data_IF_315678064314
#
_entry.id   IF_315678064314
#
_cell.length_a   1.000
_cell.length_b   1.000
_cell.length_c   1.000
_cell.angle_alpha   90.00
_cell.angle_beta   90.00
_cell.angle_gamma   90.00
#
_symmetry.space_group_name_H-M   'P 1'
#
loop_
_entity.id
_entity.type
_entity.pdbx_description
1 polymer ?
#
# COMPACT_ATOMS: atom_id res chain seq x y z
N UNK A 1 -21.76 20.57 15.16
CA UNK A 1 -23.23 21.69 13.99
C UNK A 1 -22.16 22.97 15.08
N UNK A 2 -22.53 23.98 13.48
CA UNK A 2 -21.97 25.08 14.38
C UNK A 2 -23.09 25.82 15.32
N UNK A 3 -22.80 26.78 15.95
CA UNK A 3 -23.10 27.72 16.60
C UNK A 3 -24.13 28.52 16.10
N UNK A 4 -23.86 28.95 14.76
CA UNK A 4 -24.71 29.64 13.92
C UNK A 4 -25.46 28.83 13.48
N UNK A 5 -25.87 27.69 13.20
CA UNK A 5 -26.21 26.27 12.64
C UNK A 5 -27.25 26.47 13.58
N UNK A 6 -27.33 26.16 14.89
CA UNK A 6 -28.46 26.02 15.95
C UNK A 6 -29.51 27.14 16.19
N UNK A 7 -28.28 28.52 16.24
CA UNK A 7 -29.31 29.56 16.25
C UNK A 7 -30.03 30.10 15.51
N UNK A 8 -29.85 29.59 14.17
CA UNK A 8 -30.58 29.31 12.80
C UNK A 8 -32.01 28.25 12.77
N UNK A 9 -31.46 27.07 13.66
CA UNK A 9 -32.80 26.26 13.71
C UNK A 9 -33.42 27.13 15.05
N UNK A 10 -33.21 27.31 16.15
CA UNK A 10 -34.06 28.03 17.35
C UNK A 10 -34.82 28.91 16.74
N UNK A 11 -34.48 30.06 15.69
CA UNK A 11 -35.02 30.80 14.96
C UNK A 11 -36.34 30.19 14.00
N UNK A 12 -35.73 29.17 13.36
CA UNK A 12 -36.87 28.52 12.73
C UNK A 12 -37.90 27.94 13.30
N UNK A 13 -37.76 27.16 14.59
CA UNK A 13 -38.71 26.70 15.46
C UNK A 13 -39.82 27.84 15.80
N UNK A 14 -38.68 29.02 16.15
CA UNK A 14 -39.87 30.25 16.78
C UNK A 14 -40.65 30.50 15.43
N UNK A 15 -40.38 30.51 14.25
CA UNK A 15 -41.51 30.98 13.21
C UNK A 15 -42.26 29.93 13.14
N UNK A 16 -41.89 28.56 13.38
CA UNK A 16 -43.11 27.38 13.32
C UNK A 16 -44.47 27.36 14.40
N UNK A 17 -43.63 28.18 15.42
CA UNK A 17 -44.87 28.22 16.45
C UNK A 17 -46.19 29.15 16.11
N UNK A 18 -45.59 30.01 14.78
CA UNK A 18 -46.33 31.38 14.41
C UNK A 18 -47.37 31.00 13.29
N UNK A 19 -46.49 30.20 12.18
CA UNK A 19 -47.01 29.87 11.15
C UNK A 19 -46.08 28.86 10.78
N UNK A 20 -46.96 27.49 10.78
CA UNK A 20 -46.31 25.75 10.42
C UNK A 20 -45.39 25.82 9.26
N UNK A 21 -46.50 26.15 7.90
CA UNK A 21 -45.97 26.26 6.58
C UNK A 21 -44.53 27.41 6.54
N UNK A 22 -44.29 28.55 7.25
CA UNK A 22 -43.21 29.19 7.27
C UNK A 22 -42.34 28.51 7.84
N UNK A 23 -42.36 28.19 8.98
CA UNK A 23 -41.54 27.22 9.73
C UNK A 23 -40.76 26.16 9.42
N UNK A 24 -41.58 25.29 8.40
CA UNK A 24 -40.93 24.07 7.36
C UNK A 24 -40.10 24.52 6.54
N UNK A 25 -40.49 25.90 5.74
CA UNK A 25 -39.62 26.78 4.77
C UNK A 25 -38.69 26.96 5.19
N UNK A 26 -38.64 27.52 6.59
CA UNK A 26 -37.17 28.01 7.41
C UNK A 26 -36.64 26.86 8.01
N UNK A 27 -36.96 25.66 8.36
CA UNK A 27 -36.57 24.36 8.60
C UNK A 27 -35.12 24.04 7.19
N UNK A 28 -36.53 24.11 6.38
CA UNK A 28 -35.52 24.00 5.13
C UNK A 28 -34.36 24.57 4.57
N UNK A 29 -35.05 25.56 4.95
CA UNK A 29 -33.17 26.95 4.90
C UNK A 29 -32.29 26.74 5.07
N UNK A 30 -32.16 26.51 6.31
CA UNK A 30 -31.50 26.02 7.17
C UNK A 30 -30.03 25.04 7.18
N UNK A 31 -31.42 23.79 6.62
CA UNK A 31 -30.87 22.52 6.41
C UNK A 31 -30.03 22.61 5.31
N UNK A 32 -30.29 23.72 4.21
CA UNK A 32 -29.98 24.09 2.75
C UNK A 32 -28.58 24.57 2.90
N UNK A 33 -29.06 25.96 4.05
CA UNK A 33 -27.52 27.00 4.53
C UNK A 33 -26.12 25.43 4.97
N UNK A 34 -26.90 25.09 5.50
CA UNK A 34 -25.40 24.33 6.45
C UNK A 34 -24.64 23.41 5.61
N UNK A 35 -25.65 22.52 4.62
CA UNK A 35 -24.91 21.50 3.98
C UNK A 35 -24.39 22.61 2.64
N UNK A 36 -24.75 23.59 2.22
CA UNK A 36 -24.05 24.57 1.82
C UNK A 36 -22.70 24.93 2.39
N UNK A 37 -22.86 25.23 3.48
CA UNK A 37 -21.43 25.54 4.63
C UNK A 37 -20.41 24.55 4.23
N UNK A 38 -21.08 23.78 4.85
CA UNK A 38 -19.86 22.12 4.62
C UNK A 38 -19.34 21.83 3.33
N UNK A 39 -20.16 22.26 2.59
CA UNK A 39 -19.64 21.80 1.18
C UNK A 39 -18.34 22.97 0.63
N UNK A 40 -18.80 24.30 0.78
CA UNK A 40 -17.90 25.31 1.11
C UNK A 40 -16.33 25.10 1.77
N UNK A 41 -16.77 25.08 2.95
CA UNK A 41 -15.43 24.22 3.68
C UNK A 41 -14.42 22.78 3.35
N UNK A 42 -14.79 22.00 2.69
CA UNK A 42 -14.56 21.25 1.90
C UNK A 42 -13.73 21.92 0.94
N UNK A 43 -14.38 22.20 -0.15
CA UNK A 43 -13.96 23.45 -1.20
C UNK A 43 -12.51 24.10 -0.59
N UNK A 44 -12.79 24.78 0.54
CA UNK A 44 -11.40 25.70 0.79
C UNK A 44 -10.52 25.05 1.08
N UNK A 45 -11.05 23.81 1.54
CA UNK A 45 -9.55 22.70 2.16
C UNK A 45 -9.14 22.43 0.82
N UNK A 46 -9.78 21.86 -0.19
CA UNK A 46 -9.28 21.26 -1.79
C UNK A 46 -8.23 22.18 -1.98
N UNK A 47 -8.78 23.54 -2.09
CA UNK A 47 -8.02 24.68 -2.65
C UNK A 47 -6.68 24.94 -1.84
N UNK A 48 -6.49 25.16 -0.50
CA UNK A 48 -5.53 25.09 -0.03
C UNK A 48 -4.35 23.80 -0.16
N UNK A 49 -5.25 22.94 0.11
CA UNK A 49 -4.17 21.41 -0.44
C UNK A 49 -4.15 21.51 -1.53
N UNK A 50 -4.84 21.57 -2.98
CA UNK A 50 -4.06 21.86 -3.93
C UNK A 50 -3.10 23.00 -4.50
N UNK A 51 -2.68 24.05 -3.37
CA UNK A 51 -2.02 25.08 -3.57
C UNK A 51 -0.47 24.51 -3.00
N UNK A 52 -0.44 24.17 -1.55
CA UNK A 52 0.39 23.57 -0.97
C UNK A 52 1.32 22.10 -2.06
N UNK A 53 0.27 21.30 -2.44
CA UNK A 53 0.59 20.39 -3.26
C UNK A 53 1.61 20.56 -4.44
N UNK A 54 1.06 21.52 -4.95
CA UNK A 54 1.68 22.28 -6.34
C UNK A 54 3.49 22.75 -6.28
N UNK A 55 3.15 23.83 -4.31
CA UNK A 55 4.52 23.97 -3.95
C UNK A 55 5.70 22.94 -4.13
N UNK A 56 4.96 21.37 -3.26
CA UNK A 56 5.79 20.88 -2.49
C UNK A 56 5.83 19.74 -3.76
N UNK A 57 5.34 19.74 -5.22
CA UNK A 57 5.70 18.77 -6.00
C UNK A 57 7.02 19.49 -7.09
N UNK A 58 6.70 20.41 -6.61
CA UNK A 58 7.87 21.99 -7.41
C UNK A 58 9.06 21.60 -6.41
N UNK A 59 9.26 21.77 -5.17
CA UNK A 59 10.51 21.73 -4.31
C UNK A 59 11.10 20.43 -4.49
N UNK A 60 9.93 19.01 -4.56
CA UNK A 60 10.79 17.72 -4.82
C UNK A 60 11.23 17.92 -5.92
N UNK A 61 11.17 18.34 -6.85
CA UNK A 61 11.75 18.33 -8.27
C UNK A 61 10.56 17.43 -9.40
N UNK A 62 10.04 17.67 -8.86
CA UNK A 62 8.40 16.73 -9.91
C UNK A 62 8.05 17.87 -10.53
N UNK A 63 7.10 17.37 -11.61
CA UNK A 63 6.68 18.48 -12.38
C UNK A 63 5.56 18.69 -11.98
N UNK A 64 5.41 20.22 -11.55
CA UNK A 64 4.14 20.70 -10.85
C UNK A 64 2.51 20.54 -11.98
N UNK A 65 2.61 20.71 -13.59
CA UNK A 65 2.23 20.01 -14.09
C UNK A 65 1.68 18.82 -14.07
N UNK A 66 2.09 18.25 -13.57
CA UNK A 66 1.53 16.64 -13.25
C UNK A 66 0.74 16.74 -12.58
N UNK A 67 0.66 17.69 -11.61
CA UNK A 67 -1.16 17.58 -10.72
C UNK A 67 -2.44 17.93 -11.60
N UNK A 68 -2.13 19.12 -12.71
CA UNK A 68 -2.98 19.15 -13.57
C UNK A 68 -3.71 18.22 -14.64
N UNK A 69 -2.42 17.55 -14.97
CA UNK A 69 -2.67 16.25 -15.97
C UNK A 69 -3.62 15.00 -15.53
N UNK A 70 -3.28 15.10 -13.66
CA UNK A 70 -4.09 14.04 -13.31
C UNK A 70 -5.24 14.37 -12.77
N UNK A 71 -5.36 15.80 -12.74
CA UNK A 71 -6.75 15.92 -12.79
C UNK A 71 -7.90 16.10 -13.77
N UNK A 72 -6.97 16.54 -14.83
CA UNK A 72 -7.49 16.42 -16.15
C UNK A 72 -8.03 14.74 -16.61
N UNK A 73 -6.70 14.18 -16.42
CA UNK A 73 -7.09 12.92 -16.05
C UNK A 73 -8.42 11.98 -15.43
N UNK A 74 -8.67 12.00 -14.49
CA UNK A 74 -9.55 12.22 -13.44
C UNK A 74 -11.58 12.88 -13.73
N UNK A 75 -11.29 14.08 -14.53
CA UNK A 75 -12.38 14.31 -15.20
C UNK A 75 -12.90 13.93 -16.34
N UNK A 76 -11.94 13.39 -16.71
CA UNK A 76 -12.06 12.63 -18.10
C UNK A 76 -12.46 11.14 -18.04
N UNK A 77 -11.89 10.56 -16.88
CA UNK A 77 -12.56 9.25 -16.44
C UNK A 77 -14.28 9.39 -15.80
N UNK A 78 -14.72 10.32 -15.27
CA UNK A 78 -15.64 10.83 -14.73
C UNK A 78 -16.70 11.23 -15.70
N UNK A 79 -16.47 11.42 -16.90
CA UNK A 79 -17.09 12.08 -17.63
C UNK A 79 -17.60 10.50 -18.00
N UNK A 80 -17.01 9.73 -18.37
CA UNK A 80 -17.47 8.21 -19.01
C UNK A 80 -17.93 7.38 -18.32
N UNK A 81 -17.71 6.97 -17.21
CA UNK A 81 -18.05 6.18 -15.66
C UNK A 81 -19.60 7.06 -15.43
N UNK A 82 -20.55 6.12 -15.53
CA UNK A 82 -21.58 6.40 -14.63
C UNK A 82 -21.43 6.61 -12.85
N UNK A 83 -20.17 5.93 -12.39
CA UNK A 83 -20.01 6.27 -11.02
C UNK A 83 -18.34 6.98 -11.28
N UNK A 84 -18.52 8.12 -10.75
CA UNK A 84 -17.47 9.06 -10.15
C UNK A 84 -16.50 7.84 -9.44
N UNK A 85 -15.09 8.44 -9.90
CA UNK A 85 -14.15 7.57 -8.56
C UNK A 85 -14.57 8.15 -7.25
N UNK A 86 -14.60 6.97 -6.39
CA UNK A 86 -14.23 7.27 -4.70
C UNK A 86 -13.48 8.57 -4.39
N UNK A 87 -12.44 8.34 -4.89
CA UNK A 87 -11.66 9.93 -4.98
C UNK A 87 -12.80 10.92 -4.64
N UNK A 88 -13.04 11.35 -5.92
CA UNK A 88 -14.17 12.56 -6.09
C UNK A 88 -15.24 12.75 -5.39
N UNK A 89 -15.94 11.70 -4.71
CA UNK A 89 -16.65 11.92 -3.55
C UNK A 89 -16.48 12.77 -2.18
N UNK A 90 -15.24 12.36 -1.09
CA UNK A 90 -14.47 12.88 -0.72
C UNK A 90 -13.60 14.43 -1.29
N UNK A 91 -13.32 14.33 -2.30
CA UNK A 91 -12.25 15.53 -2.62
C UNK A 91 -13.16 15.85 -4.18
N UNK A 92 -13.91 16.68 -4.34
CA UNK A 92 -14.76 17.15 -5.32
C UNK A 92 -14.14 17.79 -6.55
N UNK A 93 -13.65 17.71 -7.67
CA UNK A 93 -12.97 17.70 -8.70
C UNK A 93 -13.58 19.22 -9.65
N UNK A 94 -13.41 20.46 -9.30
CA UNK A 94 -13.89 21.11 -10.38
C UNK A 94 -13.27 22.03 -11.31
N UNK A 95 -14.07 22.48 -12.24
CA UNK A 95 -13.37 23.00 -13.43
C UNK A 95 -12.17 24.25 -13.15
N UNK A 96 -12.87 24.86 -12.35
CA UNK A 96 -11.73 26.03 -11.58
C UNK A 96 -10.49 25.39 -10.37
N UNK A 97 -10.91 24.52 -10.16
CA UNK A 97 -9.40 23.65 -9.24
C UNK A 97 -8.39 23.38 -10.22
N UNK A 98 -8.86 22.86 -11.99
CA UNK A 98 -8.25 22.53 -12.98
C UNK A 98 -7.39 23.88 -13.30
N UNK A 99 -8.12 25.01 -13.10
CA UNK A 99 -7.78 26.46 -14.05
C UNK A 99 -6.77 26.63 -12.58
N UNK A 100 -7.08 26.83 -11.42
CA UNK A 100 -6.30 27.38 -10.83
C UNK A 100 -4.74 26.86 -10.42
N UNK A 101 -5.09 25.11 -10.60
CA UNK A 101 -3.69 24.57 -10.61
C UNK A 101 -2.90 24.29 -11.70
N UNK A 102 -3.61 24.68 -13.29
CA UNK A 102 -2.44 25.10 -14.20
C UNK A 102 -2.24 26.31 -14.53
N UNK A 103 -2.63 27.43 -13.59
CA UNK A 103 -2.18 28.85 -13.60
C UNK A 103 -0.57 28.32 -12.60
N UNK A 104 -1.30 28.30 -11.36
CA UNK A 104 0.03 27.93 -10.54
C UNK A 104 1.21 26.99 -11.07
N UNK A 105 0.49 25.90 -11.66
CA UNK A 105 1.91 25.22 -12.17
C UNK A 105 2.94 26.45 -13.24
N UNK A 106 1.76 26.72 -13.93
CA UNK A 106 2.84 27.78 -15.19
C UNK A 106 3.54 28.60 -14.38
N UNK A 107 3.50 29.28 -13.29
CA UNK A 107 4.38 29.80 -12.62
C UNK A 107 6.06 29.50 -12.16
N UNK A 108 6.20 28.37 -12.09
CA UNK A 108 7.39 27.24 -12.23
C UNK A 108 8.06 27.04 -13.36
N UNK A 109 8.09 27.03 -14.42
CA UNK A 109 8.41 27.43 -15.45
C UNK A 109 8.61 26.18 -16.22
N UNK A 110 9.13 26.26 -17.42
CA UNK A 110 9.17 24.56 -18.00
C UNK A 110 10.28 23.98 -17.95
N UNK A 111 10.66 22.83 -17.18
CA UNK A 111 11.73 21.94 -16.60
C UNK A 111 11.59 20.78 -17.65
N UNK A 112 12.43 19.99 -17.42
CA UNK A 112 12.84 18.42 -17.78
C UNK A 112 12.68 17.64 -16.85
N UNK A 113 11.51 17.37 -16.50
CA UNK A 113 11.19 15.92 -15.48
C UNK A 113 11.19 14.91 -16.38
N UNK A 114 12.11 14.17 -15.46
CA UNK A 114 12.21 12.63 -16.09
C UNK A 114 11.56 11.70 -15.32
N UNK A 115 10.80 10.77 -15.51
CA UNK A 115 10.37 9.76 -14.70
C UNK A 115 11.54 9.01 -14.00
N UNK A 116 11.53 8.59 -13.03
CA UNK A 116 12.55 7.47 -12.42
C UNK A 116 12.29 6.12 -13.18
N UNK A 117 13.02 5.05 -13.74
CA UNK A 117 12.83 3.82 -14.14
C UNK A 117 12.03 3.20 -13.05
N UNK A 118 12.00 3.36 -12.04
CA UNK A 118 11.78 2.37 -10.52
C UNK A 118 9.87 2.85 -10.13
N UNK A 119 10.17 3.78 -10.59
CA UNK A 119 8.39 4.59 -10.94
C UNK A 119 8.04 4.19 -12.29
N UNK A 120 8.17 3.61 -13.31
CA UNK A 120 7.58 2.87 -14.32
C UNK A 120 8.02 1.53 -14.24
N UNK A 121 8.71 0.72 -13.68
CA UNK A 121 8.53 -0.57 -13.25
C UNK A 121 7.46 -0.95 -11.81
N UNK A 122 7.21 -0.05 -11.04
CA UNK A 122 5.85 -0.58 -9.95
C UNK A 122 4.72 -0.26 -11.09
N UNK A 123 4.96 0.92 -12.08
CA UNK A 123 3.37 0.77 -12.41
C UNK A 123 3.57 -0.16 -13.08
N UNK A 124 4.00 -0.69 -14.03
CA UNK A 124 3.94 -1.80 -15.14
C UNK A 124 3.71 -3.36 -14.35
N UNK A 125 3.77 -3.12 -13.32
CA UNK A 125 3.83 -4.47 -12.04
C UNK A 125 2.36 -4.33 -11.46
N UNK A 126 2.10 -3.17 -11.33
CA UNK A 126 0.48 -2.70 -10.27
C UNK A 126 -0.55 -3.01 -11.72
N UNK A 127 -0.35 -2.65 -12.98
CA UNK A 127 -0.94 -2.75 -14.26
C UNK A 127 -0.79 -4.40 -14.67
N UNK A 128 0.28 -5.01 -14.52
CA UNK A 128 -0.15 -6.89 -14.70
C UNK A 128 -0.44 -7.12 -13.43
N UNK A 129 -1.02 -6.70 -13.10
CA UNK A 129 -1.48 -7.23 -11.46
C UNK A 129 -2.94 -6.78 -11.53
N UNK A 130 -3.53 -5.71 -11.47
CA UNK A 130 -4.89 -5.36 -12.04
C UNK A 130 -5.59 -5.58 -12.96
N UNK A 131 -5.48 -6.48 -13.80
CA UNK A 131 -6.15 -7.09 -14.80
C UNK A 131 -6.53 -8.50 -14.15
N UNK A 132 -7.82 -8.79 -14.70
CA UNK A 132 -8.83 -9.72 -14.53
C UNK A 132 -8.47 -11.25 -14.33
N UNK A 133 -7.43 -11.18 -15.01
CA UNK A 133 -7.03 -12.49 -15.32
C UNK A 133 -5.42 -12.43 -15.93
N UNK A 134 -4.37 -13.29 -15.42
CA UNK A 134 -3.09 -12.93 -16.08
C UNK A 134 -3.03 -13.13 -17.44
N UNK A 135 -3.49 -14.21 -17.65
CA UNK A 135 -3.64 -14.32 -19.81
C UNK A 135 -4.32 -12.95 -20.18
N UNK A 136 -4.83 -11.92 -19.74
CA UNK A 136 -5.02 -10.80 -19.85
C UNK A 136 -3.96 -10.05 -19.84
N UNK A 137 -3.17 -9.89 -18.95
CA UNK A 137 -2.11 -8.59 -18.88
C UNK A 137 -1.13 -9.47 -19.89
N UNK A 138 -0.91 -10.64 -19.46
CA UNK A 138 0.09 -11.12 -21.16
C UNK A 138 -0.31 -10.59 -22.35
N UNK A 139 -1.73 -10.89 -22.96
CA UNK A 139 -1.96 -10.47 -24.41
C UNK A 139 -2.17 -8.50 -24.00
N UNK A 140 -2.24 -7.67 -23.07
CA UNK A 140 -2.19 -6.41 -22.97
C UNK A 140 -0.60 -6.02 -23.49
N UNK A 141 0.26 -6.86 -22.44
CA UNK A 141 1.70 -6.10 -22.07
C UNK A 141 2.54 -6.70 -23.68
N UNK A 142 1.99 -7.83 -24.07
CA UNK A 142 3.03 -8.63 -25.55
C UNK A 142 2.49 -7.50 -26.63
N UNK A 143 1.49 -6.98 -27.04
CA UNK A 143 1.40 -5.44 -28.08
C UNK A 143 2.22 -4.45 -27.85
N UNK A 144 2.42 -3.89 -26.69
CA UNK A 144 2.82 -3.18 -26.09
C UNK A 144 4.79 -3.18 -26.07
N UNK A 145 5.07 -4.17 -26.04
CA UNK A 145 6.32 -4.94 -25.94
C UNK A 145 6.65 -5.01 -27.37
N UNK A 146 6.06 -5.15 -28.31
CA UNK A 146 5.78 -5.29 -29.95
C UNK A 146 5.47 -3.88 -30.57
N UNK A 147 5.31 -2.79 -29.70
CA UNK A 147 4.83 -1.14 -30.46
C UNK A 147 6.30 -0.39 -30.51
N UNK A 148 6.86 -0.47 -31.47
CA UNK A 148 8.03 0.35 -31.82
C UNK A 148 7.63 1.99 -31.30
N UNK A 149 6.56 2.40 -31.30
CA UNK A 149 6.17 3.82 -30.73
C UNK A 149 6.52 3.86 -29.26
N UNK A 150 6.68 2.66 -28.74
CA UNK A 150 6.97 2.69 -27.07
C UNK A 150 8.33 2.50 -26.87
N UNK A 151 9.79 2.51 -27.34
CA UNK A 151 10.95 2.15 -27.52
C UNK A 151 11.05 3.07 -25.98
N UNK A 152 10.97 3.77 -25.87
CA UNK A 152 11.55 4.80 -24.48
C UNK A 152 10.88 3.71 -23.13
N UNK A 153 9.71 3.52 -23.17
CA UNK A 153 9.08 2.56 -22.01
C UNK A 153 8.95 1.13 -22.03
N UNK A 154 9.99 0.96 -22.86
CA UNK A 154 10.21 -0.54 -23.76
C UNK A 154 10.38 -2.13 -22.41
N UNK A 155 11.60 -1.23 -21.62
CA UNK A 155 11.86 -2.05 -20.67
C UNK A 155 10.54 -2.30 -19.55
N UNK A 156 9.97 -0.84 -19.23
CA UNK A 156 9.35 -1.60 -18.00
C UNK A 156 7.71 -2.21 -18.46
N UNK A 157 7.22 -1.93 -19.84
CA UNK A 157 6.84 -2.53 -20.55
C UNK A 157 6.99 -4.52 -20.82
N UNK A 158 8.20 -4.57 -20.78
CA UNK A 158 8.88 -5.76 -20.93
C UNK A 158 8.72 -6.37 -19.61
N UNK A 159 9.11 -5.39 -18.18
CA UNK A 159 9.10 -6.02 -16.68
C UNK A 159 7.42 -6.36 -16.59
N UNK A 160 6.70 -5.83 -16.95
CA UNK A 160 5.43 -5.92 -16.55
C UNK A 160 4.83 -7.14 -17.75
N UNK A 161 5.23 -7.86 -18.71
CA UNK A 161 4.95 -8.59 -19.20
C UNK A 161 5.43 -9.66 -18.75
N UNK A 162 7.07 -9.53 -18.24
CA UNK A 162 7.18 -10.93 -17.42
C UNK A 162 6.42 -10.85 -16.02
N UNK A 163 5.94 -10.11 -14.91
CA UNK A 163 5.02 -10.76 -14.23
C UNK A 163 3.78 -11.11 -14.86
N UNK A 164 2.88 -10.74 -15.90
CA UNK A 164 2.27 -11.38 -16.16
C UNK A 164 2.17 -12.90 -16.80
N UNK A 165 3.81 -13.03 -17.31
CA UNK A 165 3.89 -13.94 -18.37
C UNK A 165 3.73 -15.46 -17.06
N UNK A 166 4.84 -14.94 -15.58
CA UNK A 166 4.90 -15.48 -14.82
C UNK A 166 3.41 -15.63 -13.86
N UNK A 167 2.87 -15.29 -14.04
CA UNK A 167 1.32 -15.34 -13.50
C UNK A 167 0.71 -15.96 -14.28
N UNK A 168 1.25 -16.15 -15.35
CA UNK A 168 0.24 -17.26 -16.08
C UNK A 168 0.85 -18.22 -16.80
N UNK A 169 1.90 -18.94 -15.50
CA UNK A 169 2.62 -19.93 -15.98
C UNK A 169 3.56 -20.14 -17.34
N UNK A 170 3.45 -18.95 -17.97
CA UNK A 170 4.30 -19.30 -19.26
C UNK A 170 6.12 -18.96 -19.02
N UNK A 171 6.41 -19.58 -17.64
CA UNK A 171 7.38 -19.70 -17.45
C UNK A 171 9.23 -19.71 -18.62
N UNK A 172 8.89 -20.34 -19.36
CA UNK A 172 9.74 -20.22 -20.49
C UNK A 172 10.26 -19.08 -21.22
N UNK A 173 8.91 -18.60 -21.36
CA UNK A 173 8.62 -17.15 -22.22
C UNK A 173 9.29 -15.78 -20.72
N UNK A 174 8.98 -16.32 -19.88
CA UNK A 174 9.42 -14.96 -18.49
C UNK A 174 10.52 -15.00 -18.87
N UNK A 175 11.50 -16.09 -18.57
CA UNK A 175 12.94 -16.39 -18.91
C UNK A 175 13.56 -15.68 -19.53
N UNK A 176 13.36 -15.25 -20.98
CA UNK A 176 13.77 -15.12 -22.13
C UNK A 176 13.56 -13.45 -21.92
N UNK A 177 12.58 -13.03 -21.66
CA UNK A 177 12.49 -11.77 -21.56
C UNK A 177 12.86 -11.04 -20.15
N UNK A 178 13.11 -11.49 -19.18
CA UNK A 178 14.20 -11.57 -17.83
C UNK A 178 15.17 -11.24 -18.47
N UNK A 179 16.20 -12.17 -19.26
CA UNK A 179 17.57 -12.43 -19.46
C UNK A 179 17.64 -10.95 -20.86
N UNK A 180 16.77 -10.73 -21.20
CA UNK A 180 16.75 -9.37 -22.45
C UNK A 180 17.23 -7.98 -21.08
N UNK A 181 16.32 -8.05 -20.42
CA UNK A 181 16.56 -7.09 -19.08
C UNK A 181 17.86 -6.83 -18.50
N UNK A 182 18.00 -8.26 -18.02
CA UNK A 182 19.44 -8.21 -17.12
C UNK A 182 20.81 -8.33 -18.20
N UNK A 183 20.20 -8.48 -19.29
CA UNK A 183 21.70 -8.11 -20.62
C UNK A 183 21.85 -6.62 -20.46
N UNK A 184 20.80 -6.09 -20.19
CA UNK A 184 21.31 -4.61 -20.17
C UNK A 184 21.76 -4.04 -19.05
N UNK A 185 20.99 -4.19 -17.56
CA UNK A 185 21.02 -4.13 -16.38
C UNK A 185 21.42 -5.40 -15.44
N UNK A 186 22.32 -5.88 -15.59
CA UNK A 186 22.63 -7.24 -15.01
C UNK A 186 22.67 -6.80 -12.91
N UNK A 187 22.49 -6.14 -12.72
CA UNK A 187 22.44 -6.17 -11.08
C UNK A 187 21.23 -4.88 -11.25
N UNK A 188 20.27 -5.08 -11.53
CA UNK A 188 19.04 -4.05 -11.15
C UNK A 188 17.94 -5.09 -10.42
N UNK A 189 17.57 -4.82 -8.88
CA UNK A 189 17.24 -5.56 -7.83
C UNK A 189 16.02 -6.18 -8.24
N UNK A 190 15.50 -5.18 -9.41
CA UNK A 190 14.03 -5.50 -9.84
C UNK A 190 13.83 -6.43 -10.98
N UNK A 191 14.30 -6.65 -11.48
CA UNK A 191 14.69 -7.37 -12.22
C UNK A 191 15.25 -8.44 -11.74
N UNK A 192 16.28 -9.16 -10.77
CA UNK A 192 16.62 -9.95 -10.64
C UNK A 192 15.78 -10.43 -9.57
N UNK A 193 14.90 -9.96 -8.87
CA UNK A 193 13.90 -10.27 -7.89
C UNK A 193 12.83 -11.15 -8.71
N UNK A 194 12.13 -10.41 -9.92
CA UNK A 194 11.39 -10.68 -10.89
C UNK A 194 12.10 -12.63 -11.40
N UNK A 195 13.37 -12.08 -12.12
CA UNK A 195 13.97 -13.75 -12.18
C UNK A 195 13.52 -15.02 -11.23
N UNK A 196 14.26 -14.56 -9.93
CA UNK A 196 13.98 -15.41 -9.14
C UNK A 196 12.44 -15.78 -8.62
N UNK A 197 11.45 -14.96 -8.78
CA UNK A 197 10.44 -15.31 -8.56
C UNK A 197 9.52 -16.07 -10.00
N UNK A 198 9.78 -16.18 -10.87
CA UNK A 198 10.08 -17.24 -12.24
C UNK A 198 10.11 -19.01 -11.56
N UNK A 199 11.92 -18.89 -11.47
CA UNK A 199 11.89 -19.95 -10.51
C UNK A 199 11.17 -20.83 -9.41
N UNK A 200 10.82 -19.63 -8.54
CA UNK A 200 10.18 -20.06 -7.47
C UNK A 200 8.90 -20.32 -7.53
N UNK A 201 7.95 -19.79 -8.74
CA UNK A 201 6.90 -20.43 -9.15
C UNK A 201 6.64 -21.67 -9.56
N UNK A 202 7.95 -21.55 -10.46
CA UNK A 202 8.14 -23.26 -11.26
C UNK A 202 8.59 -24.16 -10.50
N UNK A 203 9.19 -24.02 -8.86
CA UNK A 203 9.58 -24.76 -8.30
C UNK A 203 10.88 -25.34 -8.59
N UNK A 204 11.93 -24.64 -9.29
CA UNK A 204 13.32 -24.47 -9.30
C UNK A 204 13.89 -23.52 -7.71
N UNK A 205 13.56 -24.08 -7.23
CA UNK A 205 13.98 -23.28 -5.72
C UNK A 205 15.92 -23.15 -5.78
N UNK A 206 16.48 -24.44 -6.09
CA UNK A 206 18.64 -24.05 -6.21
C UNK A 206 18.33 -22.87 -6.85
N UNK A 207 18.09 -22.83 -8.33
CA UNK A 207 18.47 -21.46 -8.93
C UNK A 207 17.98 -20.18 -8.48
N UNK A 208 16.80 -20.60 -7.63
CA UNK A 208 16.18 -18.84 -7.06
C UNK A 208 16.70 -18.09 -5.99
N UNK A 209 17.63 -19.65 -5.05
CA UNK A 209 18.39 -19.27 -4.26
C UNK A 209 19.67 -19.07 -4.40
N UNK A 210 20.32 -19.42 -5.68
CA UNK A 210 21.35 -18.70 -6.05
C UNK A 210 21.55 -17.39 -6.99
N UNK A 211 20.01 -17.13 -7.56
CA UNK A 211 19.72 -15.93 -7.77
C UNK A 211 19.26 -15.10 -6.84
N UNK A 212 18.98 -15.10 -5.75
CA UNK A 212 18.55 -14.41 -4.36
C UNK A 212 19.93 -14.21 -3.35
N UNK A 213 20.70 -15.19 -3.52
CA UNK A 213 21.90 -14.69 -2.87
C UNK A 213 23.13 -13.84 -3.38
N UNK A 214 23.09 -14.39 -4.67
CA UNK A 214 23.60 -13.07 -5.51
C UNK A 214 23.30 -11.76 -5.42
N UNK A 215 22.41 -11.76 -5.02
CA UNK A 215 21.35 -10.38 -5.11
C UNK A 215 21.53 -9.97 -4.14
N UNK A 216 21.81 -10.79 -2.50
CA UNK A 216 21.82 -10.16 -1.35
C UNK A 216 23.14 -9.70 -1.34
N UNK A 217 24.50 -10.11 -2.47
CA UNK A 217 25.69 -9.62 -1.80
C UNK A 217 25.74 -8.24 -2.70
N UNK A 218 24.62 -7.89 -3.62
CA UNK A 218 24.79 -6.44 -3.95
C UNK A 218 23.73 -5.53 -3.28
N UNK A 219 22.94 -6.06 -2.81
CA UNK A 219 21.57 -5.24 -1.51
C UNK A 219 21.38 -6.00 -0.59
N UNK A 220 22.71 -5.74 0.27
CA UNK A 220 22.43 -6.58 1.90
C UNK A 220 20.98 -5.37 2.24
N UNK A 221 20.45 -6.36 3.46
CA UNK A 221 19.60 -5.26 4.45
C UNK A 221 17.97 -5.21 3.02
N UNK A 222 18.03 -5.22 2.00
CA UNK A 222 17.42 -4.67 1.01
C UNK A 222 15.49 -5.70 1.56
N UNK A 223 14.91 -4.77 2.44
CA UNK A 223 14.28 -5.55 2.42
C UNK A 223 12.88 -6.58 1.60
N UNK A 224 12.70 -5.71 0.57
CA UNK A 224 11.58 -7.02 -0.79
C UNK A 224 12.56 -7.90 -1.20
N UNK A 225 13.75 -7.93 -1.38
CA UNK A 225 14.61 -8.82 -1.15
C UNK A 225 14.72 -10.01 -0.12
N UNK A 226 15.11 -9.48 0.93
CA UNK A 226 14.71 -11.02 2.13
C UNK A 226 13.65 -11.24 2.30
N UNK A 227 12.59 -10.49 2.44
CA UNK A 227 11.06 -11.00 2.15
C UNK A 227 10.98 -12.04 0.99
N UNK A 228 11.04 -12.13 0.17
CA UNK A 228 10.93 -12.70 -1.22
C UNK A 228 11.75 -14.35 -1.10
N UNK A 229 13.29 -14.06 -0.62
CA UNK A 229 14.15 -15.40 -0.18
C UNK A 229 13.29 -15.81 0.88
N UNK A 230 13.35 -15.90 2.00
CA UNK A 230 12.94 -16.32 3.01
C UNK A 230 11.56 -17.04 2.63
N UNK A 231 10.50 -16.38 1.69
CA UNK A 231 9.30 -16.69 1.54
C UNK A 231 9.97 -18.39 0.67
N UNK A 232 10.67 -17.77 -0.37
CA UNK A 232 10.94 -19.01 -1.26
C UNK A 232 12.11 -20.34 -0.82
N UNK A 233 12.72 -19.86 1.01
CA UNK A 233 13.08 -20.49 1.63
C UNK A 233 12.17 -21.65 2.12
N UNK A 234 11.24 -20.83 2.45
CA UNK A 234 10.18 -21.89 3.26
C UNK A 234 9.09 -22.54 2.01
N UNK A 235 8.98 -22.22 0.85
CA UNK A 235 8.86 -23.16 -0.02
C UNK A 235 9.08 -24.13 -0.58
N UNK A 236 10.94 -23.64 -0.69
CA UNK A 236 11.40 -24.68 -0.73
C UNK A 236 11.88 -26.25 0.40
N UNK A 237 11.54 -25.79 1.39
CA UNK A 237 12.03 -26.68 2.52
C UNK A 237 13.34 -26.39 3.73
N UNK A 238 13.29 -25.12 3.56
CA UNK A 238 14.64 -24.83 4.26
C UNK A 238 14.06 -23.58 5.06
N UNK A 239 13.43 -23.70 6.41
CA UNK A 239 13.13 -23.08 7.07
C UNK A 239 13.67 -22.52 8.21
N UNK A 240 14.92 -23.09 8.36
CA UNK A 240 15.94 -22.94 9.31
C UNK A 240 17.09 -21.35 8.95
N UNK A 241 17.00 -21.69 7.34
CA UNK A 241 17.70 -20.62 6.98
C UNK A 241 16.46 -19.26 6.47
N UNK A 242 15.33 -19.94 6.51
CA UNK A 242 14.71 -18.84 6.51
C UNK A 242 14.39 -17.59 7.84
N UNK A 243 14.53 -18.32 8.80
CA UNK A 243 14.29 -18.19 10.16
C UNK A 243 15.59 -17.20 10.59
N UNK A 244 17.00 -17.76 10.07
CA UNK A 244 17.79 -17.03 10.62
C UNK A 244 18.14 -15.67 9.91
N UNK A 245 17.60 -15.95 8.44
CA UNK A 245 17.66 -14.44 7.81
C UNK A 245 16.69 -13.50 8.34
N UNK A 246 15.68 -13.75 8.45
CA UNK A 246 14.90 -12.96 9.10
C UNK A 246 14.91 -12.24 10.20
N UNK A 247 15.38 -13.19 11.71
CA UNK A 247 15.94 -13.03 12.61
C UNK A 247 17.03 -11.90 12.27
N UNK A 248 17.87 -12.05 11.65
CA UNK A 248 19.11 -11.20 10.99
C UNK A 248 18.71 -9.33 10.77
N UNK A 249 17.47 -9.69 9.99
CA UNK A 249 16.61 -8.70 9.31
C UNK A 249 15.81 -8.22 10.10
N UNK A 250 15.61 -8.38 11.61
CA UNK A 250 14.43 -7.52 12.05
C UNK A 250 15.21 -7.12 13.07
N UNK A 251 16.79 -7.61 13.90
CA UNK A 251 17.76 -6.46 14.10
C UNK A 251 17.47 -4.93 14.51
N UNK A 252 17.13 -4.70 13.08
CA UNK A 252 17.75 -3.16 12.36
C UNK A 252 16.55 -2.39 11.78
N UNK A 253 15.49 -3.43 11.50
CA UNK A 253 14.26 -3.21 10.72
C UNK A 253 13.13 -2.54 11.15
N UNK A 254 12.51 -1.56 10.63
CA UNK A 254 10.73 -2.13 11.28
C UNK A 254 9.75 -3.34 10.29
N UNK A 255 9.12 -3.54 11.40
CA UNK A 255 8.64 -5.07 11.42
C UNK A 255 7.06 -4.83 11.20
N UNK A 256 6.56 -5.68 9.95
CA UNK A 256 5.40 -5.42 9.49
C UNK A 256 5.02 -6.56 9.37
N UNK A 257 3.33 -6.77 9.07
CA UNK A 257 2.82 -8.07 9.51
C UNK A 257 3.38 -8.96 8.29
N UNK A 258 3.91 -9.01 6.98
CA UNK A 258 4.88 -9.81 6.32
C UNK A 258 5.88 -10.52 7.27
N UNK A 259 6.08 -9.72 7.33
CA UNK A 259 7.42 -10.13 8.28
C UNK A 259 7.25 -11.15 9.62
N UNK A 260 5.95 -10.85 10.41
CA UNK A 260 5.76 -11.68 11.22
C UNK A 260 5.22 -13.10 10.79
N UNK A 261 4.28 -13.16 9.53
CA UNK A 261 3.66 -14.00 8.79
C UNK A 261 4.87 -15.20 8.25
N UNK A 262 5.82 -14.53 8.15
CA UNK A 262 7.54 -15.40 7.62
C UNK A 262 8.06 -16.42 8.26
N UNK A 263 8.13 -15.27 9.48
CA UNK A 263 8.80 -15.62 11.00
C UNK A 263 7.65 -16.44 11.54
N UNK A 264 6.64 -16.51 12.21
CA UNK A 264 5.81 -17.37 12.36
C UNK A 264 6.00 -18.89 11.71
N UNK A 265 6.10 -18.94 10.57
CA UNK A 265 6.18 -20.09 9.34
C UNK A 265 7.15 -20.97 9.54
N UNK A 266 8.66 -19.73 9.44
CA UNK A 266 9.84 -20.03 9.70
C UNK A 266 10.05 -21.21 10.97
N UNK A 267 9.89 -20.05 12.18
CA UNK A 267 10.08 -20.58 14.01
C UNK A 267 9.19 -22.06 13.82
N UNK A 268 7.62 -22.64 13.19
CA UNK A 268 6.96 -23.80 13.40
C UNK A 268 7.97 -24.76 12.64
N UNK A 269 8.20 -24.22 11.20
CA UNK A 269 9.20 -25.56 10.68
C UNK A 269 9.90 -26.04 10.92
N UNK A 270 10.98 -24.73 11.75
CA UNK A 270 11.95 -25.15 12.21
C UNK A 270 12.57 -26.17 13.19
N UNK A 271 10.59 -25.86 14.06
CA UNK A 271 10.58 -26.71 15.19
C UNK A 271 10.41 -26.20 16.67
N UNK A 272 10.57 -24.43 16.55
CA UNK A 272 10.17 -23.53 17.62
C UNK A 272 9.11 -23.27 17.89
N UNK A 273 8.24 -23.98 18.42
CA UNK A 273 6.57 -23.32 18.62
C UNK A 273 6.57 -22.30 19.55
N UNK A 274 7.41 -22.49 20.94
CA UNK A 274 7.56 -21.34 21.60
C UNK A 274 7.63 -19.77 20.54
N UNK A 275 8.77 -19.31 20.12
CA UNK A 275 9.14 -18.34 19.04
C UNK A 275 7.92 -18.22 17.92
N UNK A 276 7.86 -19.08 17.70
CA UNK A 276 6.68 -19.45 16.23
C UNK A 276 5.29 -18.69 17.22
N UNK A 277 5.28 -19.05 18.31
CA UNK A 277 3.96 -18.41 18.96
C UNK A 277 3.90 -16.72 19.35
N UNK A 278 5.57 -16.88 19.67
CA UNK A 278 5.13 -15.40 19.79
C UNK A 278 5.29 -14.34 18.71
N UNK A 279 5.99 -14.61 17.68
CA UNK A 279 5.83 -14.17 16.63
C UNK A 279 4.26 -14.04 15.41
N UNK A 280 3.50 -14.74 16.16
CA UNK A 280 1.90 -15.07 16.12
C UNK A 280 1.57 -14.13 16.80
N UNK A 281 1.96 -13.73 18.15
CA UNK A 281 1.26 -13.06 18.48
C UNK A 281 1.58 -11.51 18.10
N UNK A 282 2.47 -11.18 17.80
CA UNK A 282 2.93 -9.96 17.05
C UNK A 282 1.78 -9.89 15.44
N UNK A 283 1.97 -10.49 15.07
CA UNK A 283 1.20 -10.98 14.01
C UNK A 283 -0.59 -10.34 13.95
N UNK A 284 -1.31 -11.10 14.93
CA UNK A 284 -2.24 -10.60 15.79
C UNK A 284 -2.77 -9.65 16.43
N UNK A 285 -1.76 -8.71 16.89
CA UNK A 285 -1.39 -7.34 17.11
C UNK A 285 -1.34 -6.11 15.95
N UNK A 286 -0.51 -6.41 15.18
CA UNK A 286 -0.76 -5.83 13.93
C UNK A 286 -1.88 -6.10 12.91
N UNK A 287 -2.45 -6.84 13.11
CA UNK A 287 -3.57 -6.62 12.42
C UNK A 287 -5.40 -6.39 13.15
N UNK A 288 -4.65 -5.89 14.38
CA UNK A 288 -6.23 -5.50 15.58
C UNK A 288 -6.45 -6.00 16.20
N UNK A 289 -6.13 -7.11 16.17
CA UNK A 289 -6.31 -8.50 16.84
C UNK A 289 -5.76 -8.82 18.43
N UNK A 290 -5.92 -7.57 19.05
CA UNK A 290 -4.58 -7.21 20.38
C UNK A 290 -5.39 -7.98 21.46
N UNK A 291 -6.43 -8.63 21.49
CA UNK A 291 -6.90 -9.83 22.70
C UNK A 291 -6.40 -11.00 22.33
N UNK A 292 -6.76 -11.35 21.32
CA UNK A 292 -6.37 -12.61 20.45
C UNK A 292 -4.37 -12.88 20.45
N UNK A 293 -3.60 -11.92 20.25
CA UNK A 293 -2.62 -11.29 20.71
C UNK A 293 -2.17 -11.73 22.42
N UNK A 294 -2.78 -11.53 23.32
CA UNK A 294 -2.60 -11.65 24.82
C UNK A 294 -2.78 -12.77 25.13
N UNK A 295 -4.49 -13.81 24.55
CA UNK A 295 -4.76 -14.78 25.09
C UNK A 295 -3.49 -16.23 24.22
N UNK A 296 -3.05 -15.71 23.39
CA UNK A 296 -1.98 -16.63 22.47
C UNK A 296 -0.54 -16.75 23.47
N UNK A 297 -0.08 -15.16 23.89
CA UNK A 297 1.10 -15.34 24.84
C UNK A 297 0.76 -16.25 25.73
N UNK A 298 -0.54 -15.68 26.80
CA UNK A 298 -1.18 -16.12 27.98
C UNK A 298 -1.04 -17.74 27.80
N UNK A 299 -1.48 -18.11 26.56
CA UNK A 299 -1.23 -20.00 26.07
C UNK A 299 0.02 -20.88 26.60
N UNK A 300 1.45 -19.76 25.92
CA UNK A 300 2.54 -19.93 25.49
C UNK A 300 2.88 -19.94 26.97
N UNK A 301 2.89 -19.55 28.45
CA UNK A 301 2.99 -19.11 29.65
C UNK A 301 2.53 -20.51 30.22
N UNK A 302 1.46 -20.97 30.21
CA UNK A 302 0.86 -21.97 30.40
C UNK A 302 1.03 -23.75 30.25
N UNK A 303 1.53 -23.59 29.07
CA UNK A 303 1.26 -24.78 28.31
C UNK A 303 2.99 -25.51 29.08
N UNK A 304 2.90 -26.90 29.06
CA UNK A 304 3.45 -27.91 29.85
C UNK A 304 4.71 -28.18 28.82
N UNK A 305 4.24 -28.27 27.44
CA UNK A 305 5.41 -28.05 26.66
C UNK A 305 5.07 -28.13 25.06
N UNK A 306 5.94 -27.46 24.37
CA UNK A 306 7.07 -26.79 24.51
C UNK A 306 6.87 -25.51 25.59
N UNK A 307 7.87 -25.61 26.82
CA UNK A 307 7.89 -24.75 27.98
C UNK A 307 9.15 -23.69 27.30
N UNK A 308 8.56 -21.89 27.61
CA UNK A 308 9.49 -21.31 27.36
C UNK A 308 10.76 -21.19 28.03
N UNK A 309 11.52 -20.95 27.73
CA UNK A 309 12.99 -20.85 28.53
C UNK A 309 12.82 -19.22 29.65
N UNK A 310 13.37 -19.26 30.27
CA UNK A 310 13.51 -17.76 31.25
C UNK A 310 12.96 -15.92 30.68
N UNK A 311 14.20 -16.21 29.07
CA UNK A 311 13.95 -15.20 28.86
C UNK A 311 13.27 -15.06 27.64
N UNK A 312 12.63 -15.84 27.16
CA UNK A 312 11.64 -15.56 26.65
C UNK A 312 10.29 -15.66 27.28
N UNK A 313 10.27 -16.09 28.70
CA UNK A 313 9.11 -15.88 29.39
C UNK A 313 9.60 -14.25 30.16
N UNK A 314 10.61 -14.00 29.95
CA UNK A 314 10.24 -12.43 30.87
C UNK A 314 9.77 -11.77 29.43
N UNK A 315 10.26 -12.07 28.09
CA UNK A 315 9.74 -10.98 27.14
C UNK A 315 8.64 -11.04 26.86
N UNK A 316 7.96 -12.60 26.92
CA UNK A 316 6.56 -12.69 26.49
C UNK A 316 5.89 -11.95 27.69
N UNK A 317 6.06 -11.52 29.20
CA UNK A 317 5.17 -11.12 30.07
C UNK A 317 5.96 -9.43 29.74
N UNK A 318 6.80 -9.10 29.31
CA UNK A 318 6.93 -7.79 29.21
C UNK A 318 5.95 -6.87 27.84
N UNK A 319 6.07 -7.94 26.77
CA UNK A 319 5.07 -7.38 26.01
C UNK A 319 3.56 -8.13 25.77
N UNK A 320 3.52 -8.91 26.68
CA UNK A 320 1.90 -8.89 27.50
C UNK A 320 1.30 -7.91 28.19
N UNK A 321 2.09 -7.35 28.65
CA UNK A 321 1.85 -5.62 29.64
C UNK A 321 1.65 -4.91 28.74
N UNK A 322 2.45 -4.84 27.66
CA UNK A 322 2.58 -3.58 26.99
C UNK A 322 1.03 -3.61 26.35
N UNK A 323 1.00 -4.81 25.58
CA UNK A 323 -0.69 -5.01 25.06
C UNK A 323 -1.78 -4.59 25.66
N UNK A 324 -1.55 -5.47 26.63
CA UNK A 324 -3.00 -5.25 28.09
C UNK A 324 -3.47 -3.69 28.25
N UNK A 325 -2.18 -2.97 28.08
CA UNK A 325 -2.24 -1.38 27.61
C UNK A 325 -2.89 -0.53 26.43
N UNK A 326 -2.38 -1.32 25.75
CA UNK A 326 -2.98 -0.89 24.35
C UNK A 326 -4.74 -1.33 24.27
N UNK A 327 -4.97 -2.45 24.73
CA UNK A 327 -6.32 -2.91 24.56
C UNK A 327 -7.37 -2.10 25.31
N UNK A 328 -6.61 -1.51 26.72
CA UNK A 328 -7.64 -0.79 27.40
C UNK A 328 -7.84 0.68 26.45
N UNK A 329 -7.02 1.04 26.22
CA UNK A 329 -7.20 2.25 25.14
C UNK A 329 -7.44 2.34 24.15
N UNK A 330 -7.87 0.77 23.58
CA UNK A 330 -8.54 0.56 22.43
C UNK A 330 -9.69 0.84 23.15
N UNK A 331 -10.10 0.08 24.03
CA UNK A 331 -11.79 -0.06 24.64
C UNK A 331 -12.07 1.60 24.98
N UNK A 332 -11.09 2.54 25.73
CA UNK A 332 -11.65 3.90 26.35
C UNK A 332 -11.95 4.53 25.17
N UNK A 333 -11.23 4.22 23.70
CA UNK A 333 -11.21 4.88 22.78
C UNK A 333 -12.77 4.60 21.83
N UNK A 334 -13.53 3.39 22.25
CA UNK A 334 -14.52 2.59 21.50
C UNK A 334 -15.74 3.60 21.97
N UNK A 335 -15.71 3.34 24.13
CA UNK A 335 -16.90 4.41 24.51
C UNK A 335 -16.80 5.76 24.62
N UNK A 336 -15.63 6.41 23.82
CA UNK A 336 -15.83 7.56 23.52
C UNK A 336 -16.30 8.11 22.26
N UNK A 337 -16.95 7.27 21.50
CA UNK A 337 -17.77 7.61 19.77
C UNK A 337 -18.91 7.49 20.02
#
# INVERSE_FOLDING_TARGET
MSIPTMAAMLGAILIATQNPDAGQAALMAVQGASAQAQINFTRANEQEADRIGIQLLARSGFNPRGMTGFFQKLQQSSRFSAQAPEFLRTHPLTTRRIADAAARAAAYGAGSYNESLSFDLVRAKLVARSHGTPRAAVAFFSRRVADPLREDSRDADRYGYIIALTGDGQYALAREQARRLLAKEPENVTYLLAAADIEVRQGNYDTAFSIFSKTEQLYPDYRPLVLNYSNALLKGGQPYLARDKLREFGRFQSLDITYFDYLTRAEAEAGDQVESGIANAEYYFLTGETQVAIEQLRHILRQDAPRPDYYQTERIKARMAFLEQELQLERDMKLRK
#
